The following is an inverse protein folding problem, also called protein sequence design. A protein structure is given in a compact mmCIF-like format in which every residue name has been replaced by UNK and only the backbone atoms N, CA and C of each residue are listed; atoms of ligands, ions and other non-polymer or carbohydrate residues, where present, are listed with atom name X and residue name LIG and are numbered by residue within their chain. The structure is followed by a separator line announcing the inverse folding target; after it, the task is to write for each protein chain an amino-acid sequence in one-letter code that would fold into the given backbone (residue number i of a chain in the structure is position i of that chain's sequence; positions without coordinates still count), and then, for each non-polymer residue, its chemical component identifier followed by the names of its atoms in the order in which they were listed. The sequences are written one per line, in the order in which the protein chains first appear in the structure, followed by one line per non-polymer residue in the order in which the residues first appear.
data_IF_718468360006
#
_entry.id   IF_718468360006
#
_cell.length_a   1.000
_cell.length_b   1.000
_cell.length_c   1.000
_cell.angle_alpha   90.00
_cell.angle_beta   90.00
_cell.angle_gamma   90.00
#
_symmetry.space_group_name_H-M   'P 1'
#
loop_
_entity.id
_entity.type
_entity.pdbx_description
1 polymer ?
#
# COMPACT_ATOMS: atom_id res chain seq x y z
N UNK A 1 25.00 -16.67 -37.68
CA UNK A 1 24.45 -15.46 -37.71
C UNK A 1 26.01 -14.47 -37.73
N UNK A 2 26.12 -13.61 -39.51
CA UNK A 2 27.14 -12.86 -39.46
C UNK A 2 26.86 -11.84 -38.30
N UNK A 3 27.91 -10.92 -37.68
CA UNK A 3 28.15 -9.58 -37.03
C UNK A 3 27.15 -8.98 -38.32
N UNK A 4 26.35 -8.15 -37.91
CA UNK A 4 25.58 -7.16 -38.77
C UNK A 4 26.08 -6.36 -37.78
N UNK A 5 26.88 -5.43 -37.79
CA UNK A 5 26.76 -3.93 -36.69
C UNK A 5 26.11 -2.84 -37.72
N UNK A 6 24.82 -2.12 -37.03
CA UNK A 6 24.22 -1.32 -37.65
C UNK A 6 24.47 -0.02 -36.73
N UNK A 7 24.79 0.92 -36.94
CA UNK A 7 25.55 2.41 -36.39
C UNK A 7 23.48 3.06 -36.16
N UNK A 8 23.36 3.30 -34.80
CA UNK A 8 22.00 4.64 -35.10
C UNK A 8 22.40 5.91 -34.12
N UNK A 9 21.60 7.34 -34.77
CA UNK A 9 21.82 8.52 -34.08
C UNK A 9 20.57 8.19 -33.10
N UNK A 10 21.14 8.60 -31.53
CA UNK A 10 20.28 8.79 -30.77
C UNK A 10 19.76 9.72 -30.98
N UNK A 11 18.28 10.13 -30.88
CA UNK A 11 17.90 11.28 -31.13
C UNK A 11 17.24 11.72 -30.14
N UNK A 12 16.65 11.02 -28.99
CA UNK A 12 15.92 10.82 -27.63
C UNK A 12 15.66 9.91 -26.66
N UNK A 13 15.32 9.63 -25.78
CA UNK A 13 15.01 9.13 -24.26
C UNK A 13 12.84 9.02 -24.29
N UNK A 14 12.86 7.60 -24.56
CA UNK A 14 11.58 7.53 -24.56
C UNK A 14 10.61 6.71 -23.07
N UNK A 15 9.83 6.76 -22.63
CA UNK A 15 9.08 6.15 -21.25
C UNK A 15 8.63 4.90 -22.16
N UNK A 16 8.45 4.23 -22.34
CA UNK A 16 7.59 2.73 -22.58
C UNK A 16 6.73 2.41 -21.68
N UNK A 17 5.29 2.77 -22.28
CA UNK A 17 4.57 1.22 -21.48
C UNK A 17 3.94 -0.11 -21.16
N UNK A 18 4.88 -0.36 -22.34
CA UNK A 18 4.91 -2.01 -22.61
C UNK A 18 5.80 -2.20 -21.60
N UNK A 19 7.39 -1.80 -21.74
CA UNK A 19 8.53 -2.13 -21.37
C UNK A 19 8.48 -1.70 -19.95
N UNK A 20 7.59 -1.23 -18.76
CA UNK A 20 7.67 -1.09 -17.31
C UNK A 20 8.59 -1.17 -16.62
N UNK A 21 9.63 -2.67 -16.69
CA UNK A 21 10.14 -3.24 -15.97
C UNK A 21 11.10 -3.84 -16.88
N UNK A 22 12.52 -3.15 -17.05
CA UNK A 22 13.44 -3.89 -17.71
C UNK A 22 14.27 -4.75 -16.88
N UNK A 23 13.85 -5.98 -17.74
CA UNK A 23 14.15 -7.58 -17.14
C UNK A 23 14.36 -8.74 -17.79
N UNK A 24 15.37 -9.35 -17.54
CA UNK A 24 15.60 -10.72 -17.79
C UNK A 24 14.88 -11.90 -17.46
N UNK A 25 14.14 -12.28 -17.94
CA UNK A 25 13.55 -13.61 -17.31
C UNK A 25 12.26 -12.53 -16.34
N UNK A 26 12.48 -12.79 -15.09
CA UNK A 26 11.39 -12.37 -13.67
C UNK A 26 12.57 -11.08 -13.42
N UNK A 27 13.54 -11.11 -13.18
CA UNK A 27 14.33 -10.05 -12.09
C UNK A 27 14.51 -8.99 -13.26
N UNK A 28 14.52 -7.37 -12.18
CA UNK A 28 14.84 -6.77 -13.24
C UNK A 28 16.59 -5.94 -13.09
N UNK A 29 16.80 -5.66 -14.29
CA UNK A 29 18.27 -5.30 -14.54
C UNK A 29 18.65 -4.60 -15.36
N UNK A 30 17.55 -3.09 -15.19
CA UNK A 30 18.08 -1.72 -15.86
C UNK A 30 19.18 -1.61 -16.44
N UNK A 31 20.34 -1.77 -15.70
CA UNK A 31 22.05 -1.70 -15.91
C UNK A 31 22.81 -2.12 -17.36
N UNK A 32 21.86 -3.73 -17.21
CA UNK A 32 22.20 -4.41 -18.64
C UNK A 32 21.48 -4.55 -19.75
N UNK A 33 19.69 -4.51 -19.64
CA UNK A 33 18.89 -4.91 -20.53
C UNK A 33 17.92 -2.68 -20.37
N UNK A 34 18.11 -2.82 -21.67
CA UNK A 34 17.47 -1.61 -22.60
C UNK A 34 16.71 -2.46 -23.76
N UNK A 35 15.43 -0.90 -23.96
CA UNK A 35 14.54 -1.43 -25.04
C UNK A 35 15.01 -0.41 -25.97
N UNK A 36 14.76 -0.16 -27.25
CA UNK A 36 15.55 0.67 -28.61
C UNK A 36 14.07 0.45 -29.22
N UNK A 37 13.64 2.09 -29.42
CA UNK A 37 12.45 2.02 -30.66
C UNK A 37 13.69 2.47 -31.98
N UNK A 38 13.22 1.95 -33.07
CA UNK A 38 14.15 2.25 -34.27
C UNK A 38 13.02 2.17 -35.93
N UNK A 39 13.11 3.37 -36.40
CA UNK A 39 12.73 3.92 -37.69
C UNK A 39 12.55 2.58 -38.16
N UNK A 40 10.91 2.16 -38.84
CA UNK A 40 10.99 0.77 -39.36
C UNK A 40 11.44 1.14 -41.03
N UNK A 41 11.76 2.02 -41.48
CA UNK A 41 12.42 2.34 -42.37
C UNK A 41 14.24 1.90 -42.38
N UNK A 42 14.31 1.76 -41.17
CA UNK A 42 16.12 1.38 -40.52
C UNK A 42 15.92 -0.30 -40.64
N UNK A 43 15.13 -0.59 -40.66
CA UNK A 43 14.74 -2.13 -40.19
C UNK A 43 13.88 -2.78 -41.19
N UNK A 44 13.97 -2.41 -42.11
CA UNK A 44 12.82 -2.85 -43.74
C UNK A 44 13.86 -4.14 -43.82
N UNK A 45 14.95 -4.37 -43.74
CA UNK A 45 15.80 -5.62 -44.12
C UNK A 45 15.11 -6.91 -43.43
N UNK A 46 14.48 -6.59 -41.95
CA UNK A 46 14.12 -7.63 -40.98
C UNK A 46 12.77 -7.47 -41.15
N UNK A 47 11.96 -9.02 -41.01
CA UNK A 47 10.91 -9.66 -40.79
C UNK A 47 10.41 -8.74 -39.84
N UNK A 48 9.24 -8.30 -39.65
CA UNK A 48 8.63 -8.32 -37.87
C UNK A 48 7.66 -9.46 -37.31
N UNK A 49 8.11 -9.26 -36.19
CA UNK A 49 8.36 -10.50 -35.12
C UNK A 49 7.09 -10.71 -34.49
N UNK A 50 6.33 -9.03 -34.19
CA UNK A 50 5.52 -8.84 -33.25
C UNK A 50 4.71 -7.79 -33.78
N UNK A 51 3.32 -7.95 -33.56
CA UNK A 51 2.23 -6.87 -33.97
C UNK A 51 1.40 -6.43 -32.80
N UNK A 52 1.60 -5.46 -32.64
CA UNK A 52 0.63 -4.96 -31.22
C UNK A 52 -1.22 -4.67 -32.45
N UNK A 53 -2.01 -5.07 -31.97
CA UNK A 53 -3.41 -4.86 -32.04
C UNK A 53 -4.36 -4.63 -30.82
N UNK A 54 -4.54 -3.06 -31.42
CA UNK A 54 -5.95 -2.77 -30.33
C UNK A 54 -6.75 -2.40 -30.98
N UNK A 55 -7.79 -3.63 -30.24
CA UNK A 55 -9.45 -3.42 -30.32
C UNK A 55 -10.41 -2.22 -29.73
N UNK A 56 -11.60 -1.92 -30.83
CA UNK A 56 -12.63 -0.77 -30.01
C UNK A 56 -12.31 -1.83 -29.07
N UNK A 57 -13.42 -0.50 -27.95
CA UNK A 57 -13.95 -1.03 -26.71
C UNK A 57 -15.15 -2.07 -26.64
N UNK A 58 -15.66 -1.87 -27.61
CA UNK A 58 -17.05 -2.63 -27.92
C UNK A 58 -17.02 -4.14 -29.53
N UNK A 59 -15.45 -4.37 -29.13
CA UNK A 59 -15.19 -5.75 -30.13
C UNK A 59 -15.15 -6.99 -29.22
N UNK A 60 -15.72 -8.03 -29.74
CA UNK A 60 -15.45 -9.19 -28.70
C UNK A 60 -14.39 -9.99 -29.64
N UNK A 61 -13.20 -9.48 -28.48
CA UNK A 61 -12.16 -10.10 -28.06
C UNK A 61 -11.75 -11.98 -28.66
N UNK A 62 -13.20 -12.43 -28.75
CA UNK A 62 -12.68 -14.15 -28.93
C UNK A 62 -13.28 -14.08 -30.10
N UNK A 63 -13.85 -13.15 -30.81
CA UNK A 63 -14.05 -13.12 -32.24
C UNK A 63 -12.51 -12.57 -32.77
N UNK A 64 -11.94 -11.51 -32.49
CA UNK A 64 -10.81 -10.77 -32.78
C UNK A 64 -10.06 -11.93 -32.82
N UNK A 65 -9.58 -12.47 -31.95
CA UNK A 65 -8.79 -13.90 -31.91
C UNK A 65 -8.72 -14.70 -32.89
N UNK A 66 -9.93 -15.08 -32.99
CA UNK A 66 -10.23 -16.34 -33.79
C UNK A 66 -9.90 -15.99 -35.50
N UNK A 67 -10.07 -14.74 -35.41
CA UNK A 67 -9.98 -13.91 -37.25
C UNK A 67 -8.34 -13.68 -37.14
N UNK A 68 -7.39 -13.38 -36.12
CA UNK A 68 -5.98 -13.36 -36.75
C UNK A 68 -5.97 -14.85 -36.55
N UNK A 69 -6.17 -15.90 -35.97
CA UNK A 69 -5.63 -17.08 -35.79
C UNK A 69 -5.99 -18.12 -37.20
N UNK A 70 -6.93 -17.54 -37.84
CA UNK A 70 -7.41 -17.81 -38.94
C UNK A 70 -6.53 -17.33 -40.03
N UNK A 71 -5.97 -15.80 -39.91
CA UNK A 71 -4.89 -14.99 -40.74
C UNK A 71 -3.49 -15.66 -40.87
N UNK A 72 -3.25 -16.19 -39.45
CA UNK A 72 -1.75 -16.49 -38.58
C UNK A 72 -1.93 -17.28 -37.89
N UNK A 73 -2.35 -18.89 -38.28
CA UNK A 73 -2.51 -19.94 -37.72
C UNK A 73 -0.86 -20.06 -36.57
N UNK A 74 -0.03 -19.86 -36.78
CA UNK A 74 1.29 -19.96 -36.41
C UNK A 74 1.23 -18.82 -35.12
N UNK A 75 0.40 -17.89 -35.65
CA UNK A 75 0.70 -16.43 -34.53
C UNK A 75 0.42 -16.91 -32.83
N UNK A 76 1.24 -16.64 -32.07
CA UNK A 76 1.02 -16.72 -30.78
C UNK A 76 0.43 -15.14 -30.00
N UNK A 77 -0.70 -15.51 -29.64
CA UNK A 77 -1.48 -14.65 -29.59
C UNK A 77 -1.31 -14.37 -27.51
N UNK A 78 -1.04 -13.21 -27.21
CA UNK A 78 -0.82 -12.72 -25.37
C UNK A 78 -1.78 -11.39 -25.72
N UNK A 79 -2.42 -11.70 -24.72
CA UNK A 79 -3.66 -10.63 -24.11
C UNK A 79 -2.94 -9.87 -23.14
N UNK A 80 -2.97 -8.53 -23.29
CA UNK A 80 -2.62 -7.44 -22.51
C UNK A 80 -2.46 -8.15 -20.80
N UNK A 81 -3.90 -9.05 -20.65
CA UNK A 81 -3.50 -9.73 -19.19
C UNK A 81 -2.31 -10.43 -18.99
N UNK A 82 -1.79 -11.24 -20.13
CA UNK A 82 -1.03 -12.23 -19.80
C UNK A 82 0.44 -11.94 -20.40
N UNK A 83 0.77 -10.52 -20.67
CA UNK A 83 1.80 -10.41 -21.23
C UNK A 83 2.86 -9.88 -19.76
N UNK A 84 4.20 -10.56 -20.40
CA UNK A 84 4.87 -10.55 -18.99
C UNK A 84 5.17 -9.28 -18.04
N UNK A 85 5.12 -8.15 -18.45
CA UNK A 85 5.26 -6.68 -17.96
C UNK A 85 4.43 -7.05 -16.93
N UNK A 86 2.97 -6.83 -17.39
CA UNK A 86 1.73 -6.72 -16.70
C UNK A 86 1.39 -7.26 -15.85
N UNK A 87 1.76 -8.98 -16.09
CA UNK A 87 1.60 -9.44 -14.54
C UNK A 87 2.60 -9.27 -14.04
N UNK A 88 4.32 -8.86 -13.92
CA UNK A 88 5.19 -8.25 -13.37
C UNK A 88 4.72 -7.09 -12.29
N UNK A 89 4.04 -6.54 -13.28
CA UNK A 89 3.30 -5.30 -12.45
C UNK A 89 2.08 -5.27 -11.58
N UNK A 90 1.37 -6.35 -12.15
CA UNK A 90 -0.09 -6.51 -10.95
C UNK A 90 0.91 -7.47 -9.81
N UNK A 91 2.04 -8.68 -9.88
CA UNK A 91 2.33 -9.51 -8.73
C UNK A 91 2.87 -8.18 -7.58
N UNK A 92 4.00 -7.28 -8.47
CA UNK A 92 4.43 -6.26 -7.40
C UNK A 92 3.39 -5.37 -6.92
N UNK A 93 1.98 -4.77 -7.25
CA UNK A 93 0.69 -3.98 -6.63
C UNK A 93 -0.07 -5.27 -5.71
N UNK A 94 0.11 -6.19 -6.08
CA UNK A 94 -1.14 -7.24 -5.53
C UNK A 94 -0.12 -7.95 -4.03
N UNK A 95 1.19 -7.69 -3.90
CA UNK A 95 2.62 -7.89 -2.84
C UNK A 95 2.39 -6.84 -2.01
N UNK A 96 2.13 -5.33 -2.29
CA UNK A 96 2.42 -4.06 -1.67
C UNK A 96 0.96 -4.16 -0.68
N UNK A 97 -0.33 -4.48 -1.86
CA UNK A 97 -1.66 -4.37 -1.12
C UNK A 97 -1.89 -5.84 -0.56
N UNK A 98 -1.32 -6.73 0.10
CA UNK A 98 -1.09 -7.80 1.17
C UNK A 98 -0.62 -7.38 2.05
N UNK A 99 0.95 -6.63 2.23
CA UNK A 99 1.44 -5.98 2.95
C UNK A 99 0.50 -4.96 3.93
N UNK A 100 -0.06 -4.23 2.76
CA UNK A 100 -0.56 -2.75 3.13
C UNK A 100 -2.28 -3.82 4.51
N UNK A 101 -2.41 -4.71 4.44
CA UNK A 101 -3.27 -5.33 5.45
C UNK A 101 -2.60 -6.18 6.45
N UNK A 102 -1.63 -6.50 6.54
CA UNK A 102 -1.38 -7.35 7.45
C UNK A 102 -0.43 -6.79 8.79
N UNK A 103 0.52 -5.61 7.90
CA UNK A 103 1.02 -4.43 9.07
C UNK A 103 0.44 -3.75 9.85
N UNK A 104 -0.89 -3.29 9.32
CA UNK A 104 -1.32 -2.26 10.11
C UNK A 104 -2.06 -3.25 11.64
N UNK A 105 -2.35 -4.27 10.72
CA UNK A 105 -3.41 -5.74 12.30
C UNK A 105 -2.07 -5.92 12.87
N UNK A 106 -1.31 -5.95 12.69
CA UNK A 106 0.00 -6.59 13.57
C UNK A 106 0.48 -5.20 13.93
N UNK A 107 0.69 -4.38 13.77
CA UNK A 107 0.64 -2.69 14.58
C UNK A 107 -0.24 -2.49 15.54
N UNK A 108 -1.30 -2.09 14.69
CA UNK A 108 -2.62 -2.36 15.82
C UNK A 108 -2.45 -3.16 17.10
N UNK A 109 -2.55 -4.73 16.90
CA UNK A 109 -2.19 -5.35 18.03
C UNK A 109 -1.32 -5.35 18.83
N UNK A 110 -0.21 -4.63 18.91
CA UNK A 110 1.23 -4.21 19.71
C UNK A 110 0.85 -3.24 20.50
N UNK A 111 -0.01 -2.18 19.47
CA UNK A 111 -0.28 -1.22 20.55
C UNK A 111 -1.38 -1.38 21.02
N UNK A 112 -2.26 -1.89 21.22
CA UNK A 112 -3.50 -2.32 22.08
C UNK A 112 -2.55 -3.01 23.27
N UNK A 113 -1.98 -3.99 23.00
CA UNK A 113 -1.12 -4.74 24.29
C UNK A 113 -0.62 -3.61 25.29
N UNK A 114 0.03 -2.49 24.48
CA UNK A 114 1.02 -1.53 25.13
C UNK A 114 0.08 -0.86 25.58
N UNK A 115 -0.71 -0.37 25.25
CA UNK A 115 -2.08 0.36 25.86
C UNK A 115 -2.52 -0.12 27.29
N UNK A 116 -3.30 -1.24 26.83
CA UNK A 116 -3.97 -2.11 27.83
C UNK A 116 -2.66 -2.33 29.23
N UNK A 117 -1.37 -2.56 29.13
CA UNK A 117 -0.54 -2.95 30.08
C UNK A 117 -0.82 -1.48 30.49
N UNK A 118 -0.33 -0.27 30.04
CA UNK A 118 -0.05 1.30 30.47
C UNK A 118 -1.07 1.74 31.19
N UNK A 119 -2.43 1.38 30.55
CA UNK A 119 -3.83 2.39 31.40
C UNK A 119 -4.02 0.91 32.81
N UNK A 120 -3.69 -0.48 32.59
CA UNK A 120 -3.97 -1.36 33.76
C UNK A 120 -3.20 -0.62 35.19
N UNK A 121 -1.41 -0.32 34.92
CA UNK A 121 -1.10 0.16 35.82
C UNK A 121 -1.12 1.34 36.38
N UNK A 122 -1.19 2.49 34.97
CA UNK A 122 -2.07 3.61 35.98
C UNK A 122 -3.03 3.73 36.62
N UNK A 123 -4.16 3.25 36.56
CA UNK A 123 -5.63 2.87 37.35
C UNK A 123 -4.79 1.97 38.63
N UNK A 124 -4.32 0.98 38.57
CA UNK A 124 -3.94 0.69 39.58
C UNK A 124 -3.10 1.33 40.73
N UNK A 125 -1.71 2.26 40.16
CA UNK A 125 -1.24 3.34 41.08
C UNK A 125 -2.02 4.23 41.49
N UNK A 126 -3.12 4.78 40.47
CA UNK A 126 -3.42 5.80 41.20
C UNK A 126 -5.17 4.84 42.10
N UNK A 127 -5.24 3.97 42.36
CA UNK A 127 -6.53 3.60 43.06
C UNK A 127 -6.69 4.52 44.26
N UNK A 128 -6.01 4.80 45.29
CA UNK A 128 -6.08 5.14 46.57
C UNK A 128 -6.76 6.45 46.05
N UNK A 129 -6.12 7.76 44.70
CA UNK A 129 -6.74 8.76 44.12
C UNK A 129 -8.55 8.66 43.89
N UNK A 130 -8.86 7.26 42.90
CA UNK A 130 -10.33 7.35 42.71
C UNK A 130 -10.78 6.97 43.98
N UNK A 131 -10.39 6.11 44.87
CA UNK A 131 -11.49 5.91 46.58
C UNK A 131 -11.78 7.86 46.98
N UNK A 132 -10.63 8.48 46.94
CA UNK A 132 -10.53 9.72 47.54
C UNK A 132 -11.38 10.77 46.69
N UNK A 133 -11.71 10.26 45.76
CA UNK A 133 -12.37 11.47 44.58
C UNK A 133 -14.19 10.91 44.86
N UNK A 134 -14.18 9.50 44.84
CA UNK A 134 -15.36 8.87 45.47
C UNK A 134 -15.92 9.39 46.63
N UNK A 135 -15.45 9.42 47.67
CA UNK A 135 -15.50 9.54 48.88
C UNK A 135 -15.63 11.53 49.49
N UNK A 136 -14.87 11.95 48.36
CA UNK A 136 -15.39 13.19 47.88
C UNK A 136 -17.15 13.62 46.95
N UNK A 137 -17.46 12.35 47.02
CA UNK A 137 -19.31 12.79 46.19
C UNK A 137 -18.86 12.80 44.52
N UNK A 138 -18.16 12.69 44.21
CA UNK A 138 -17.38 12.77 42.26
C UNK A 138 -18.21 11.33 41.69
N UNK A 139 -18.79 11.61 40.67
CA UNK A 139 -19.95 10.55 40.07
C UNK A 139 -18.60 9.85 39.29
N UNK A 140 -19.10 8.61 39.11
CA UNK A 140 -18.26 7.67 38.44
C UNK A 140 -18.11 7.74 36.95
N UNK A 141 -18.80 8.87 36.24
CA UNK A 141 -18.82 8.92 34.75
C UNK A 141 -17.61 10.37 35.12
N UNK A 142 -18.03 10.77 35.89
CA UNK A 142 -16.60 11.96 36.18
C UNK A 142 -15.39 11.61 35.57
N UNK A 143 -14.87 10.79 36.74
CA UNK A 143 -13.87 9.91 37.08
C UNK A 143 -13.35 8.97 35.74
N UNK A 144 -14.51 8.38 34.90
CA UNK A 144 -14.24 7.67 34.32
C UNK A 144 -13.61 8.78 32.59
N UNK A 145 -14.58 10.06 32.41
CA UNK A 145 -14.16 10.85 31.89
C UNK A 145 -12.67 11.64 31.74
N UNK A 146 -12.27 11.48 32.87
CA UNK A 146 -10.62 12.06 33.43
C UNK A 146 -10.14 11.31 33.04
N UNK A 147 -9.92 9.71 32.98
CA UNK A 147 -9.29 8.62 32.37
C UNK A 147 -9.32 8.70 31.26
N UNK A 148 -10.43 8.39 30.26
CA UNK A 148 -10.63 8.48 28.84
C UNK A 148 -9.96 9.46 28.35
N UNK A 149 -9.94 10.95 28.91
CA UNK A 149 -8.96 12.09 28.23
C UNK A 149 -7.29 11.45 28.11
N UNK A 150 -6.78 10.86 29.32
CA UNK A 150 -5.57 10.48 29.38
C UNK A 150 -5.37 9.33 27.64
N UNK A 151 -6.51 8.48 27.27
CA UNK A 151 -6.21 8.08 25.94
C UNK A 151 -6.80 8.55 24.78
N UNK A 152 -7.83 9.59 24.88
CA UNK A 152 -8.35 10.40 23.81
C UNK A 152 -7.21 11.36 22.92
N UNK A 153 -6.06 11.93 24.36
CA UNK A 153 -5.64 12.87 23.92
C UNK A 153 -4.11 12.13 23.07
N UNK A 154 -3.34 11.67 23.54
CA UNK A 154 -2.26 11.24 22.44
C UNK A 154 -3.38 10.47 21.34
N UNK A 155 -3.98 9.34 21.50
CA UNK A 155 -4.58 9.24 20.44
C UNK A 155 -4.99 9.80 19.26
N UNK A 156 -6.00 10.65 19.59
CA UNK A 156 -5.89 12.19 18.43
C UNK A 156 -4.74 12.78 17.86
N UNK A 157 -3.63 13.00 18.84
CA UNK A 157 -2.41 13.83 18.01
C UNK A 157 -1.19 12.59 17.89
N UNK A 158 -1.77 11.48 18.00
CA UNK A 158 -0.81 10.30 17.19
C UNK A 158 -1.36 10.06 15.97
N UNK A 159 -2.56 9.61 15.23
CA UNK A 159 -3.43 9.63 14.38
C UNK A 159 -3.01 11.02 13.72
N UNK A 160 -3.56 12.10 14.13
CA UNK A 160 -2.86 13.23 13.34
C UNK A 160 -1.43 13.41 12.94
N UNK A 161 -0.18 13.16 13.19
CA UNK A 161 1.07 13.19 13.38
C UNK A 161 1.22 11.75 12.22
N UNK A 162 0.45 10.72 12.93
CA UNK A 162 0.89 9.45 11.73
C UNK A 162 0.54 9.70 10.12
N UNK A 163 -0.75 10.47 10.18
CA UNK A 163 -1.13 10.73 8.56
C UNK A 163 -0.11 11.90 8.09
N UNK A 164 -0.16 12.81 8.66
CA UNK A 164 0.86 13.61 8.27
C UNK A 164 2.17 13.09 7.70
N UNK A 165 2.93 12.55 9.10
CA UNK A 165 4.18 12.06 8.50
C UNK A 165 4.16 10.97 7.26
N UNK A 166 3.26 10.00 7.92
CA UNK A 166 2.89 8.91 6.53
C UNK A 166 2.94 9.25 5.42
N UNK A 167 1.98 10.35 5.21
CA UNK A 167 1.62 10.85 3.64
C UNK A 167 2.76 11.68 3.38
N UNK A 168 3.90 11.96 3.92
CA UNK A 168 5.16 12.48 3.59
C UNK A 168 6.12 11.85 3.18
N UNK A 169 6.54 11.14 3.88
CA UNK A 169 7.63 9.71 4.27
C UNK A 169 7.80 8.98 3.04
N UNK A 170 6.35 8.20 3.33
CA UNK A 170 6.51 6.92 2.11
C UNK A 170 6.67 7.15 1.08
N UNK A 171 5.51 8.09 0.20
CA UNK A 171 5.71 8.45 -0.96
C UNK A 171 7.31 9.18 -1.23
N UNK A 172 7.92 9.83 -0.33
CA UNK A 172 9.66 10.19 -0.47
C UNK A 172 10.38 9.17 -0.56
N UNK A 173 9.90 8.00 0.25
CA UNK A 173 11.23 6.76 0.97
C UNK A 173 11.03 5.82 -0.65
N UNK A 174 9.37 5.65 -0.84
CA UNK A 174 9.59 4.69 -1.93
C UNK A 174 9.35 4.74 -3.16
N UNK A 175 9.73 6.19 -3.58
CA UNK A 175 10.02 6.56 -4.77
C UNK A 175 11.36 6.50 -5.54
N UNK A 176 12.28 6.56 -4.72
CA UNK A 176 13.33 6.18 -5.28
C UNK A 176 13.29 4.27 -5.10
N UNK A 177 13.23 3.56 -4.52
CA UNK A 177 13.04 2.02 -4.83
C UNK A 177 12.31 1.74 -5.74
N UNK A 178 10.95 2.13 -5.54
CA UNK A 178 10.52 2.12 -6.98
C UNK A 178 10.76 2.86 -8.29
N UNK A 179 11.04 3.56 -8.35
CA UNK A 179 12.13 4.54 -9.88
C UNK A 179 13.56 3.81 -10.48
N UNK A 180 14.11 3.34 -9.62
CA UNK A 180 14.55 2.28 -9.88
C UNK A 180 14.31 0.44 -10.60
N UNK A 181 13.61 0.17 -10.28
CA UNK A 181 12.90 -1.29 -10.54
C UNK A 181 11.92 -0.83 -11.86
N UNK A 182 10.86 0.04 -11.48
CA UNK A 182 9.98 0.39 -12.45
C UNK A 182 9.98 1.67 -12.92
N UNK A 183 10.15 2.11 -14.29
CA UNK A 183 10.41 3.00 -14.86
C UNK A 183 8.91 3.96 -15.22
N UNK A 184 8.68 4.54 -14.05
CA UNK A 184 6.81 5.26 -14.25
C UNK A 184 7.23 6.24 -15.22
N UNK A 185 6.15 6.76 -15.73
CA UNK A 185 6.27 8.54 -16.83
C UNK A 185 5.29 9.24 -15.95
N UNK A 186 5.01 8.97 -14.80
CA UNK A 186 4.32 10.34 -14.08
C UNK A 186 4.93 10.42 -12.58
N UNK A 187 4.90 11.14 -11.85
CA UNK A 187 5.19 11.33 -10.55
C UNK A 187 4.36 10.73 -9.92
N UNK A 188 4.43 10.11 -8.17
CA UNK A 188 3.57 9.43 -7.55
C UNK A 188 3.57 11.04 -6.95
N UNK A 189 1.81 11.28 -7.11
CA UNK A 189 0.98 12.04 -6.62
C UNK A 189 -0.08 10.65 -5.60
N UNK A 190 0.32 10.83 -4.65
CA UNK A 190 -0.58 10.28 -3.33
C UNK A 190 -1.47 11.07 -2.86
N UNK A 191 -2.56 11.73 -3.54
CA UNK A 191 -3.41 12.42 -2.66
C UNK A 191 -4.01 11.30 -1.21
N UNK A 192 -4.47 12.14 -0.11
CA UNK A 192 -4.95 11.92 1.14
C UNK A 192 -6.47 11.08 0.30
N UNK A 193 -6.05 9.84 0.53
CA UNK A 193 -7.34 9.38 0.48
C UNK A 193 -8.69 9.22 1.61
N UNK A 194 -9.71 8.73 1.62
CA UNK A 194 -10.83 8.74 2.44
C UNK A 194 -10.90 7.97 3.31
N UNK A 195 -9.98 6.76 2.23
CA UNK A 195 -9.34 5.34 3.37
C UNK A 195 -8.53 5.72 4.48
N UNK A 196 -7.74 6.76 4.34
CA UNK A 196 -6.46 7.42 5.30
C UNK A 196 -7.16 8.19 6.38
N UNK A 197 -8.05 8.43 6.42
CA UNK A 197 -9.07 9.38 7.32
C UNK A 197 -10.02 8.18 7.94
N UNK A 198 -10.67 7.22 7.34
CA UNK A 198 -11.26 6.03 8.11
C UNK A 198 -10.31 5.25 8.83
N UNK A 199 -8.61 5.08 9.00
CA UNK A 199 -8.24 4.05 9.61
C UNK A 199 -7.82 5.01 10.76
N UNK A 200 -7.63 6.49 10.66
CA UNK A 200 -7.22 7.15 11.49
C UNK A 200 -8.52 7.30 12.46
N UNK A 201 -9.76 7.57 12.23
CA UNK A 201 -10.48 7.34 12.90
C UNK A 201 -10.91 6.10 13.67
N UNK A 202 -10.51 5.06 13.37
CA UNK A 202 -10.87 3.36 13.35
C UNK A 202 -9.52 3.00 15.05
N UNK A 203 -8.82 3.94 14.15
CA UNK A 203 -7.21 3.66 15.51
C UNK A 203 -7.90 4.44 16.61
N UNK A 204 -8.37 5.42 16.57
CA UNK A 204 -8.93 6.30 17.80
C UNK A 204 -10.02 5.49 18.55
N UNK A 205 -11.10 5.09 17.84
CA UNK A 205 -12.39 4.51 17.98
C UNK A 205 -11.80 3.34 18.79
N UNK A 206 -10.71 2.54 18.23
CA UNK A 206 -10.22 1.13 19.13
C UNK A 206 -8.83 1.29 20.64
N UNK A 207 -8.38 2.71 20.64
CA UNK A 207 -8.08 3.33 21.42
C UNK A 207 -8.87 3.41 22.83
N UNK A 208 -9.89 3.92 22.10
CA UNK A 208 -11.05 4.36 23.19
C UNK A 208 -11.76 3.11 23.42
N UNK A 209 -12.24 2.29 22.78
CA UNK A 209 -12.80 0.76 22.89
C UNK A 209 -11.73 0.33 24.40
N UNK A 210 -10.57 0.03 23.91
CA UNK A 210 -9.77 -0.81 24.64
C UNK A 210 -9.48 -0.08 26.48
N UNK A 211 -9.62 1.41 26.20
CA UNK A 211 -9.44 2.37 27.42
C UNK A 211 -10.53 2.11 28.48
N UNK A 212 -12.26 1.72 27.73
CA UNK A 212 -13.50 2.03 28.37
C UNK A 212 -13.05 0.01 28.65
N UNK A 213 -12.63 -0.62 27.92
CA UNK A 213 -13.14 -2.19 28.82
C UNK A 213 -12.30 -2.11 29.69
N UNK A 214 -11.08 -1.53 29.79
CA UNK A 214 -9.82 -1.64 30.89
C UNK A 214 -10.23 -1.32 32.06
N UNK A 215 -10.77 -0.02 31.68
CA UNK A 215 -11.22 1.15 33.26
C UNK A 215 -12.69 0.10 33.68
N UNK A 216 -13.40 -0.57 32.90
CA UNK A 216 -14.63 -1.22 33.58
C UNK A 216 -14.27 -2.63 34.18
N UNK A 217 -13.13 -3.04 33.50
CA UNK A 217 -12.46 -4.78 34.44
C UNK A 217 -11.94 -3.88 35.47
N UNK A 218 -11.44 -2.95 35.60
CA UNK A 218 -10.50 -2.94 36.90
C UNK A 218 -11.54 -1.89 38.13
N UNK A 219 -12.70 -1.23 37.53
CA UNK A 219 -13.05 -0.67 38.09
C UNK A 219 -14.08 -1.55 38.99
N UNK A 220 -14.52 -2.69 38.35
CA UNK A 220 -15.22 -4.34 38.81
C UNK A 220 -13.79 -4.73 40.04
N UNK A 221 -13.19 -4.77 39.61
CA UNK A 221 -12.25 -6.02 40.74
C UNK A 221 -12.14 -5.02 41.67
N UNK A 222 -12.14 -3.60 41.90
CA UNK A 222 -12.02 -2.49 43.11
C UNK A 222 -13.31 -3.23 43.75
N UNK A 223 -14.35 -3.14 43.50
CA UNK A 223 -16.08 -3.58 44.43
C UNK A 223 -15.40 -4.45 45.20
N UNK A 224 -15.26 -5.90 44.52
CA UNK A 224 -15.21 -7.15 45.03
C UNK A 224 -14.44 -7.39 46.00
N UNK A 225 -12.91 -6.35 45.93
CA UNK A 225 -11.82 -6.28 47.38
C UNK A 225 -12.17 -5.62 48.53
N UNK A 226 -13.29 -4.79 48.66
CA UNK A 226 -13.85 -4.58 49.74
C UNK A 226 -15.00 -5.22 50.36
N UNK A 227 -15.74 -5.85 49.77
CA UNK A 227 -16.45 -7.06 50.26
C UNK A 227 -15.92 -7.75 50.95
#
# INVERSE_FOLDING_TARGET
YGDVSLTFFVRGTILSGEYLVTAKNITPQPDIYGYMYVSAKAMAAFPFTEMLVKASSDADLTQVRAEIMNTCPTALIVDKDTHSGTLSARNFVSMFRSLSYLFPVLVFAVAAMIVVNTLTRMIENQRVQMGTLKALGYRDRQIRLHYLSYAIVPSVAGSLLGVLTGQISIPYILWPIVSTNVRYPARLHAPISGITWLIAVLSVVMCLLICLHTYNRAARETTASLL
#
